data_IF_719910675501
#
_entry.id   IF_719910675501
#
_cell.length_a   1.000
_cell.length_b   1.000
_cell.length_c   1.000
_cell.angle_alpha   90.00
_cell.angle_beta   90.00
_cell.angle_gamma   90.00
#
_symmetry.space_group_name_H-M   'P 1'
#
loop_
_entity.id
_entity.type
_entity.pdbx_description
1 polymer ?
#
# COMPACT_ATOMS: atom_id res chain seq x y z
N UNK A 1 -24.34 -4.08 18.77
CA UNK A 1 -23.24 -3.11 18.66
C UNK A 1 -21.27 -4.30 18.71
N UNK A 2 -21.83 -5.07 17.30
CA UNK A 2 -20.62 -5.92 16.83
C UNK A 2 -19.61 -5.21 16.53
N UNK A 3 -18.62 -5.42 17.51
CA UNK A 3 -16.93 -5.31 17.65
C UNK A 3 -16.03 -6.05 16.81
N UNK A 4 -15.69 -5.24 15.70
CA UNK A 4 -15.12 -5.49 14.26
C UNK A 4 -13.22 -5.70 14.99
N UNK A 5 -12.49 -7.32 14.85
CA UNK A 5 -11.59 -7.22 15.92
C UNK A 5 -10.45 -7.35 14.77
N UNK A 6 -9.83 -6.34 14.45
CA UNK A 6 -8.46 -5.49 13.75
C UNK A 6 -7.32 -6.30 14.80
N UNK A 7 -6.91 -7.58 14.49
CA UNK A 7 -5.78 -7.60 14.95
C UNK A 7 -4.54 -7.33 14.34
N UNK A 8 -4.28 -5.89 14.93
CA UNK A 8 -2.77 -4.89 14.76
C UNK A 8 -1.69 -5.51 15.99
N UNK A 9 -1.32 -7.02 16.07
CA UNK A 9 -0.53 -6.94 16.94
C UNK A 9 0.75 -6.51 16.35
N UNK A 10 1.43 -5.48 16.81
CA UNK A 10 2.46 -4.73 16.78
C UNK A 10 2.59 -3.18 17.81
N UNK A 11 2.33 -3.31 19.00
CA UNK A 11 2.84 -2.04 19.66
C UNK A 11 4.14 -1.37 19.32
N UNK A 12 3.77 0.02 18.35
CA UNK A 12 4.99 1.11 18.66
C UNK A 12 4.40 2.18 19.26
N UNK A 13 4.50 2.69 20.42
CA UNK A 13 3.59 3.69 20.88
C UNK A 13 3.85 5.35 20.54
N UNK A 14 4.12 5.62 19.55
CA UNK A 14 4.76 6.88 18.95
C UNK A 14 4.65 7.11 17.46
N UNK A 15 4.59 6.17 16.42
CA UNK A 15 4.72 6.09 14.95
C UNK A 15 3.61 6.61 14.50
N UNK A 16 2.81 7.63 13.95
CA UNK A 16 1.73 8.29 13.43
C UNK A 16 2.43 7.62 11.78
N UNK A 17 1.17 6.94 11.39
CA UNK A 17 1.53 6.31 9.92
C UNK A 17 2.28 7.49 8.92
N UNK A 18 3.13 7.43 8.89
CA UNK A 18 3.88 8.23 7.85
C UNK A 18 3.53 7.70 6.06
N UNK A 19 3.00 9.16 5.53
CA UNK A 19 2.61 8.34 4.57
C UNK A 19 3.62 8.37 3.37
N UNK A 20 3.23 7.64 2.54
CA UNK A 20 4.71 6.45 1.54
C UNK A 20 5.75 5.69 2.60
N UNK A 21 5.78 5.32 3.35
CA UNK A 21 5.89 4.50 4.34
C UNK A 21 5.43 3.27 4.49
N UNK A 22 6.02 2.03 4.09
CA UNK A 22 5.75 0.84 4.21
C UNK A 22 7.15 0.08 5.40
N UNK A 23 6.18 -0.91 6.00
CA UNK A 23 7.13 -1.77 6.53
C UNK A 23 6.88 -2.75 6.09
N UNK A 24 8.57 -3.65 5.90
CA UNK A 24 9.10 -4.33 6.11
C UNK A 24 9.17 -5.64 6.78
N UNK A 25 8.78 -6.78 7.18
CA UNK A 25 9.12 -7.86 8.15
C UNK A 25 10.11 -8.54 7.28
N UNK A 26 11.13 -8.95 8.31
CA UNK A 26 11.86 -9.95 7.64
C UNK A 26 11.70 -11.31 8.04
N UNK A 27 12.07 -12.47 7.74
CA UNK A 27 11.96 -13.97 8.70
C UNK A 27 13.02 -13.53 9.78
N UNK A 28 13.90 -13.16 9.97
CA UNK A 28 14.63 -12.94 11.31
C UNK A 28 13.50 -12.25 12.27
N UNK A 29 12.37 -11.61 12.33
CA UNK A 29 11.42 -10.70 12.58
C UNK A 29 11.54 -9.24 12.84
N UNK A 30 13.04 -9.28 12.48
CA UNK A 30 13.40 -7.57 12.08
C UNK A 30 12.27 -6.86 10.97
N UNK A 31 12.43 -5.39 11.43
CA UNK A 31 11.45 -4.92 10.67
C UNK A 31 11.81 -3.56 10.27
N UNK A 32 11.77 -3.16 8.79
CA UNK A 32 12.68 -1.83 8.38
C UNK A 32 11.14 -0.97 7.50
N UNK A 33 11.22 0.63 8.00
CA UNK A 33 10.58 0.50 7.05
C UNK A 33 10.78 1.69 6.06
N UNK A 34 10.20 1.59 4.84
CA UNK A 34 10.99 1.81 3.75
C UNK A 34 10.23 3.05 3.02
N UNK A 35 10.93 3.84 2.12
CA UNK A 35 9.73 5.11 1.80
C UNK A 35 10.01 4.38 0.35
N UNK A 36 9.05 4.09 -0.76
CA UNK A 36 8.51 4.53 -2.00
C UNK A 36 8.44 3.48 -2.59
N UNK A 37 7.98 2.54 -1.88
CA UNK A 37 7.93 0.89 -2.21
C UNK A 37 7.04 0.57 -3.34
N UNK A 38 5.92 1.34 -3.14
CA UNK A 38 4.59 1.26 -3.59
C UNK A 38 4.88 1.37 -5.53
N UNK A 39 5.55 3.24 -5.20
CA UNK A 39 6.18 3.25 -6.77
C UNK A 39 6.60 2.73 -7.78
N UNK A 40 7.53 1.98 -6.62
CA UNK A 40 8.44 1.34 -7.36
C UNK A 40 7.65 -0.60 -7.84
N UNK A 41 7.46 -0.83 -7.51
CA UNK A 41 6.29 -2.09 -7.35
C UNK A 41 5.17 -1.46 -8.84
N UNK A 42 4.78 -0.19 -8.86
CA UNK A 42 3.81 0.46 -9.43
C UNK A 42 4.69 0.20 -11.30
N UNK A 43 6.00 0.72 -11.01
CA UNK A 43 7.43 0.61 -11.91
C UNK A 43 7.40 -0.60 -12.92
N UNK A 44 7.61 -1.04 -11.77
CA UNK A 44 8.00 -3.02 -11.99
C UNK A 44 7.37 -3.22 -13.09
N UNK A 45 5.56 -3.52 -12.43
CA UNK A 45 4.61 -4.05 -13.22
C UNK A 45 4.13 -3.36 -14.46
N UNK A 46 4.33 -1.63 -14.48
CA UNK A 46 3.81 -1.21 -15.42
C UNK A 46 4.68 -1.79 -16.97
N UNK A 47 6.47 -2.15 -16.19
CA UNK A 47 7.57 -2.67 -17.21
C UNK A 47 7.15 -3.43 -17.25
N UNK A 48 6.24 -4.81 -17.06
CA UNK A 48 5.95 -6.09 -17.31
C UNK A 48 7.25 -7.03 -16.90
N UNK A 49 7.98 -6.71 -15.90
CA UNK A 49 9.00 -7.42 -15.62
C UNK A 49 8.76 -8.55 -14.64
N UNK A 50 8.86 -9.79 -15.14
CA UNK A 50 8.88 -10.94 -14.54
C UNK A 50 9.40 -10.61 -12.85
N UNK A 51 9.65 -11.70 -12.09
CA UNK A 51 10.16 -12.23 -11.33
C UNK A 51 11.00 -13.15 -11.44
N UNK A 52 12.65 -12.01 -11.85
CA UNK A 52 13.84 -12.70 -11.62
C UNK A 52 14.78 -12.15 -10.45
N UNK A 53 15.87 -12.91 -10.43
CA UNK A 53 16.83 -12.97 -9.45
C UNK A 53 17.27 -10.99 -9.64
N UNK A 54 17.39 -10.55 -11.00
CA UNK A 54 18.46 -9.32 -11.56
C UNK A 54 17.04 -8.48 -11.50
N UNK A 55 15.89 -8.64 -11.63
CA UNK A 55 14.85 -8.12 -11.29
C UNK A 55 14.53 -7.56 -9.39
N UNK A 56 14.77 -8.48 -8.98
CA UNK A 56 15.06 -8.20 -7.43
C UNK A 56 16.26 -7.21 -6.82
N UNK A 57 17.64 -7.08 -7.85
CA UNK A 57 18.46 -6.44 -7.55
C UNK A 57 17.97 -5.11 -7.91
N UNK A 58 17.46 -5.29 -8.98
CA UNK A 58 16.81 -3.16 -9.69
C UNK A 58 16.12 -2.71 -8.55
N UNK A 59 15.15 -3.73 -8.15
CA UNK A 59 14.23 -3.24 -6.70
C UNK A 59 14.92 -2.68 -5.64
N UNK A 60 16.27 -3.27 -5.28
CA UNK A 60 17.07 -3.32 -4.08
C UNK A 60 18.04 -1.77 -4.67
N UNK A 61 18.32 -1.44 -5.83
CA UNK A 61 18.89 -0.47 -6.40
C UNK A 61 18.06 0.83 -6.38
N UNK A 62 17.16 0.74 -6.86
CA UNK A 62 15.57 1.92 -7.06
C UNK A 62 15.43 2.05 -5.26
N UNK A 63 15.54 1.41 -4.60
CA UNK A 63 15.00 1.63 -2.78
C UNK A 63 16.07 2.24 -2.44
N UNK A 64 17.45 1.89 -2.51
CA UNK A 64 18.80 2.17 -2.31
C UNK A 64 18.98 3.95 -2.46
N UNK A 65 18.34 4.17 -3.87
CA UNK A 65 18.42 5.50 -3.62
C UNK A 65 17.72 6.76 -2.83
N UNK A 66 16.90 6.50 -2.19
CA UNK A 66 15.56 6.80 -1.16
C UNK A 66 16.18 6.63 0.25
N UNK A 67 16.64 4.98 0.35
CA UNK A 67 16.91 4.10 1.67
C UNK A 67 18.60 3.75 2.15
N UNK A 68 18.81 3.87 3.28
CA UNK A 68 20.02 3.50 3.50
C UNK A 68 19.94 1.87 3.76
N UNK A 69 20.67 0.84 2.46
CA UNK A 69 20.86 -0.28 2.69
C UNK A 69 21.86 -1.02 2.61
N UNK A 70 21.99 -1.84 4.09
CA UNK A 70 23.46 -2.00 4.09
C UNK A 70 24.00 -3.21 2.93
N UNK A 71 24.98 -3.21 2.78
CA UNK A 71 25.84 -3.51 1.28
C UNK A 71 25.38 -5.27 2.07
N UNK A 72 25.57 -5.76 2.93
CA UNK A 72 25.24 -7.35 3.90
C UNK A 72 24.27 -7.45 3.87
N UNK A 73 22.96 -6.55 3.38
CA UNK A 73 21.44 -7.18 3.65
C UNK A 73 20.73 -7.05 2.76
N UNK A 74 21.37 -6.35 1.43
CA UNK A 74 20.90 -6.34 0.09
C UNK A 74 20.74 -7.69 -0.62
N UNK A 75 21.09 -8.67 -0.39
CA UNK A 75 20.27 -9.94 -0.69
C UNK A 75 19.03 -10.49 -0.28
N UNK A 76 19.11 -9.87 0.99
CA UNK A 76 18.01 -10.30 1.94
C UNK A 76 16.87 -9.35 1.56
N UNK A 77 16.89 -8.22 0.97
CA UNK A 77 15.69 -6.85 0.86
C UNK A 77 15.50 -7.77 -0.79
N UNK A 78 16.03 -7.85 -1.38
CA UNK A 78 16.37 -8.37 -3.00
C UNK A 78 15.33 -9.99 -2.46
N UNK A 79 15.48 -10.53 -2.21
CA UNK A 79 14.75 -12.01 -2.32
C UNK A 79 13.00 -11.69 -1.06
N UNK A 80 13.25 -10.75 -0.36
CA UNK A 80 11.89 -10.06 -0.05
C UNK A 80 10.89 -9.57 -0.89
N UNK A 81 11.71 -8.50 -1.28
CA UNK A 81 11.11 -7.54 -2.32
C UNK A 81 10.39 -8.32 -3.37
N UNK A 82 10.92 -9.13 -3.90
CA UNK A 82 10.48 -10.52 -4.93
C UNK A 82 9.38 -11.46 -4.58
N UNK A 83 9.41 -11.45 -3.36
CA UNK A 83 7.83 -12.12 -2.73
C UNK A 83 7.06 -11.04 -2.50
N UNK A 84 6.87 -10.04 -1.87
CA UNK A 84 6.37 -8.56 -1.80
C UNK A 84 5.46 -8.13 -3.56
N UNK A 85 6.90 -8.05 -4.28
CA UNK A 85 6.13 -8.21 -5.65
C UNK A 85 5.57 -8.73 -6.06
N UNK A 86 5.39 -10.19 -5.95
CA UNK A 86 4.95 -11.21 -6.81
C UNK A 86 3.48 -10.63 -6.05
N UNK A 87 2.97 -10.98 -5.13
CA UNK A 87 1.89 -10.71 -4.25
C UNK A 87 1.28 -9.11 -4.78
N UNK A 88 1.95 -7.92 -4.87
CA UNK A 88 1.49 -7.02 -5.43
C UNK A 88 0.84 -7.36 -6.91
N UNK A 89 1.71 -7.99 -7.74
CA UNK A 89 1.22 -8.67 -9.27
C UNK A 89 -0.01 -9.37 -8.75
N UNK A 90 -0.16 -10.00 -8.33
CA UNK A 90 -1.49 -11.04 -8.16
C UNK A 90 -2.82 -9.73 -7.53
N UNK A 91 -2.66 -9.56 -6.55
CA UNK A 91 -3.58 -8.12 -6.28
C UNK A 91 -4.05 -7.35 -7.30
N UNK A 92 -3.27 -7.33 -8.31
CA UNK A 92 -3.02 -6.45 -9.56
C UNK A 92 -4.45 -6.82 -10.53
N UNK A 93 -4.22 -8.39 -10.72
CA UNK A 93 -4.82 -9.36 -11.77
C UNK A 93 -5.72 -9.82 -11.29
N UNK A 94 -5.85 -9.93 -9.96
CA UNK A 94 -7.77 -10.58 -9.63
C UNK A 94 -8.42 -8.93 -9.42
N UNK A 95 -7.65 -7.68 -9.86
CA UNK A 95 -9.05 -6.77 -9.99
C UNK A 95 -9.20 -5.88 -8.34
N UNK A 96 -9.07 -4.76 -8.25
CA UNK A 96 -8.96 -4.36 -6.93
C UNK A 96 -9.73 -4.73 -5.47
N UNK A 97 -9.51 -5.99 -5.00
CA UNK A 97 -10.19 -6.54 -3.57
C UNK A 97 -10.08 -5.47 -3.05
N UNK A 98 -11.12 -4.38 -2.65
CA UNK A 98 -11.22 -3.85 -1.12
C UNK A 98 -9.90 -3.20 -0.10
N UNK A 99 -9.01 -2.57 -0.51
CA UNK A 99 -8.26 -1.97 0.40
C UNK A 99 -7.70 -0.74 -0.03
N UNK A 100 -8.68 0.53 0.36
CA UNK A 100 -7.88 1.50 0.41
C UNK A 100 -8.51 3.06 -0.49
N UNK A 101 -9.01 2.46 -1.20
CA UNK A 101 -9.55 3.46 -2.25
C UNK A 101 -10.83 4.12 -1.60
N UNK A 102 -11.05 5.40 -0.23
CA UNK A 102 -11.95 6.22 -0.10
C UNK A 102 -12.10 6.88 -1.50
N UNK A 103 -13.27 6.73 -2.23
CA UNK A 103 -14.39 7.56 -3.39
C UNK A 103 -14.32 8.85 -2.03
N UNK A 104 -14.04 9.76 -2.93
CA UNK A 104 -14.66 11.00 -2.12
C UNK A 104 -16.25 11.13 -2.25
N UNK A 105 -17.24 10.76 -1.00
CA UNK A 105 -18.44 10.44 -1.27
C UNK A 105 -18.75 12.06 -2.05
N UNK A 106 -18.79 12.01 -3.18
CA UNK A 106 -19.91 12.94 -4.10
C UNK A 106 -21.52 12.82 -4.43
N UNK A 107 -22.03 12.41 -3.29
CA UNK A 107 -23.36 11.87 -3.20
C UNK A 107 -24.14 12.77 -2.07
N UNK A 108 -23.43 13.79 -1.38
CA UNK A 108 -23.99 14.52 -0.12
C UNK A 108 -24.63 15.62 -0.57
N UNK A 109 -24.64 16.02 -1.71
CA UNK A 109 -25.37 17.44 -2.90
C UNK A 109 -26.47 17.43 -2.59
N UNK A 110 -26.55 16.45 -3.75
CA UNK A 110 -28.23 16.26 -4.28
C UNK A 110 -28.90 16.07 -3.24
N UNK A 111 -29.12 15.17 -2.15
CA UNK A 111 -30.43 15.34 -1.52
C UNK A 111 -30.86 16.73 -0.56
N UNK A 112 -29.70 17.57 -0.57
CA UNK A 112 -30.43 18.98 0.01
C UNK A 112 -31.00 19.81 -1.04
N UNK A 113 -31.09 19.18 -2.54
CA UNK A 113 -31.56 20.02 -3.77
C UNK A 113 -33.35 19.22 -3.36
N UNK A 114 -33.37 18.05 -3.27
CA UNK A 114 -34.52 16.93 -3.35
C UNK A 114 -35.82 18.00 -2.27
N UNK A 115 -35.13 18.17 -1.30
CA UNK A 115 -35.73 18.49 0.54
C UNK A 115 -36.37 19.67 -0.08
N UNK A 116 -35.79 20.73 -0.32
CA UNK A 116 -36.73 22.26 -0.96
C UNK A 116 -37.57 22.37 -1.69
N UNK A 117 -37.08 20.94 -2.59
CA UNK A 117 -38.54 21.08 -4.03
C UNK A 117 -39.80 20.24 -3.48
N UNK A 118 -39.99 19.86 -2.83
CA UNK A 118 -41.12 19.37 -1.69
C UNK A 118 -41.45 19.87 -1.04
N UNK A 119 -41.04 20.79 -0.11
CA UNK A 119 -41.77 22.02 0.76
C UNK A 119 -42.18 23.20 0.44
N UNK A 120 -41.80 23.11 -1.50
CA UNK A 120 -42.67 24.58 -2.01
C UNK A 120 -44.01 24.17 -2.70
N UNK A 121 -44.23 22.84 -2.60
CA UNK A 121 -45.32 21.93 -3.25
C UNK A 121 -46.63 21.98 -2.58
N UNK A 122 -46.08 22.26 -1.03
CA UNK A 122 -47.41 22.02 0.09
C UNK A 122 -47.95 23.52 0.51
N UNK A 123 -48.24 24.62 -0.26
CA UNK A 123 -49.09 25.46 0.32
C UNK A 123 -50.03 25.97 -0.89
#
# INVERSE_FOLDING_TARGET
>A
MSGDKGKYQGMYCCTVPMAGVRMLTFPDGTQSGVVGLEEIFADMHRAGRVKTPETGEAMVEMLATRNYIVPSARSKYASLLLEEYDKYVQMMEKGPSATGARKPDVDRVERKRGLLSKLLKAK
#
